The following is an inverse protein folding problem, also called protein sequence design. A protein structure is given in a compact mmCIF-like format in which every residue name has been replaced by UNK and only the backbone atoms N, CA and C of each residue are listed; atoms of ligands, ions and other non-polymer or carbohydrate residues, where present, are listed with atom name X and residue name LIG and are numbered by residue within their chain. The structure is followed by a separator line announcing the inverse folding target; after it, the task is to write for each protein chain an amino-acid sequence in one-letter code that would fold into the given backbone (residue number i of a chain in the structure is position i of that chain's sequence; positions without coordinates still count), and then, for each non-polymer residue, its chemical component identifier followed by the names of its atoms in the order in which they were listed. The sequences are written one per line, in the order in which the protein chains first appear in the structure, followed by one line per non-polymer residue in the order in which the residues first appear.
data_IF_512886789082
#
_entry.id   IF_512886789082
#
_cell.length_a   1.000
_cell.length_b   1.000
_cell.length_c   1.000
_cell.angle_alpha   90.00
_cell.angle_beta   90.00
_cell.angle_gamma   90.00
#
_symmetry.space_group_name_H-M   'P 1'
#
loop_
_entity.id
_entity.type
_entity.pdbx_description
1 polymer ?
#
# COMPACT_ATOMS: atom_id res chain seq x y z
N UNK A 1 6.08 4.19 27.07
CA UNK A 1 5.38 4.83 25.69
C UNK A 1 5.79 5.57 24.73
N UNK A 2 5.53 5.65 23.61
CA UNK A 2 5.82 6.89 22.41
C UNK A 2 5.40 7.76 23.02
N UNK A 3 5.79 8.90 23.45
CA UNK A 3 5.54 10.27 24.27
C UNK A 3 5.12 11.48 23.02
N UNK A 4 4.02 11.73 22.55
CA UNK A 4 3.51 13.21 21.92
C UNK A 4 2.74 12.30 21.02
N UNK A 5 2.13 13.02 20.19
CA UNK A 5 1.69 12.81 18.66
C UNK A 5 2.75 13.10 17.73
N UNK A 6 3.35 13.89 17.60
CA UNK A 6 4.51 13.92 16.43
C UNK A 6 5.59 12.21 16.64
N UNK A 7 5.72 12.28 17.47
CA UNK A 7 6.53 11.31 17.88
C UNK A 7 5.42 9.74 17.15
N UNK A 8 4.58 9.95 17.21
CA UNK A 8 3.91 8.35 16.73
C UNK A 8 3.80 8.94 15.37
N UNK A 9 3.62 10.02 15.02
CA UNK A 9 3.24 9.92 13.57
C UNK A 9 4.79 9.76 12.75
N UNK A 10 5.91 10.30 13.49
CA UNK A 10 6.88 9.81 12.63
C UNK A 10 7.37 8.41 12.60
N UNK A 11 6.62 7.61 13.94
CA UNK A 11 6.99 6.38 14.02
C UNK A 11 6.14 5.66 12.75
N UNK A 12 5.18 5.91 12.55
CA UNK A 12 3.73 4.99 11.99
C UNK A 12 4.53 5.82 10.74
N UNK A 13 5.10 6.89 9.64
CA UNK A 13 5.66 7.28 8.49
C UNK A 13 6.81 6.28 8.68
N UNK A 14 8.05 6.55 9.49
CA UNK A 14 8.93 5.71 9.19
C UNK A 14 8.23 3.64 8.66
N UNK A 15 7.63 3.17 9.59
CA UNK A 15 7.23 2.40 9.36
C UNK A 15 6.68 1.75 7.98
N UNK A 16 5.83 2.96 7.48
CA UNK A 16 5.20 2.45 6.28
C UNK A 16 6.32 3.34 4.71
N UNK A 17 7.22 3.93 5.16
CA UNK A 17 8.19 4.14 4.09
C UNK A 17 9.40 3.39 3.99
N UNK A 18 9.35 2.68 5.44
CA UNK A 18 10.74 1.74 5.15
C UNK A 18 10.32 0.39 5.15
N UNK A 19 8.97 0.22 5.02
CA UNK A 19 8.33 -1.49 5.50
C UNK A 19 9.04 -2.34 6.22
N UNK A 20 9.30 -1.87 7.22
CA UNK A 20 10.24 -2.25 8.13
C UNK A 20 9.64 -3.40 8.88
N UNK A 21 10.49 -4.52 9.26
CA UNK A 21 10.15 -5.60 10.06
C UNK A 21 10.14 -4.83 11.58
N UNK A 22 8.99 -5.45 12.48
CA UNK A 22 8.48 -5.46 13.43
C UNK A 22 9.88 -5.07 14.45
N UNK A 23 10.60 -5.94 14.49
CA UNK A 23 11.67 -5.92 15.31
C UNK A 23 13.36 -4.98 14.98
N UNK A 24 13.02 -4.43 13.32
CA UNK A 24 13.97 -3.24 13.23
C UNK A 24 13.11 -1.91 13.69
N UNK A 25 11.50 -1.79 13.86
CA UNK A 25 11.02 -0.73 14.33
C UNK A 25 11.52 -0.54 15.54
N UNK A 26 11.08 -1.75 16.65
CA UNK A 26 11.00 -2.25 17.89
C UNK A 26 12.39 -1.57 18.17
N UNK A 27 13.66 -1.83 17.79
CA UNK A 27 15.05 -1.24 17.84
C UNK A 27 15.18 0.06 17.69
N UNK A 28 14.63 0.64 16.62
CA UNK A 28 14.59 2.25 16.18
C UNK A 28 13.86 2.72 17.54
N UNK A 29 13.07 2.64 17.94
CA UNK A 29 12.49 3.16 18.56
C UNK A 29 12.38 2.66 20.24
N UNK A 30 13.20 1.92 20.85
CA UNK A 30 13.29 1.66 21.69
C UNK A 30 12.45 1.20 22.83
N UNK A 31 11.29 -0.05 21.69
CA UNK A 31 9.86 -0.34 22.10
C UNK A 31 10.51 -1.98 21.87
N UNK A 32 9.43 -2.41 22.41
CA UNK A 32 9.41 -4.06 22.49
C UNK A 32 8.55 -3.89 20.93
N UNK A 33 8.58 -5.70 20.17
CA UNK A 33 8.04 -6.06 18.79
C UNK A 33 6.66 -6.14 19.21
N UNK A 34 5.74 -6.33 20.48
CA UNK A 34 4.82 -6.25 20.65
C UNK A 34 4.38 -5.26 20.65
N UNK A 35 4.60 -4.08 21.03
CA UNK A 35 4.51 -2.65 21.29
C UNK A 35 4.17 -2.21 20.28
N UNK A 36 5.13 -2.48 19.19
CA UNK A 36 5.19 -2.30 17.95
C UNK A 36 3.98 -2.40 17.06
N UNK A 37 3.16 -4.29 16.96
CA UNK A 37 2.16 -4.63 16.54
C UNK A 37 0.90 -3.51 16.82
N UNK A 38 0.94 -3.28 17.95
CA UNK A 38 -0.36 -3.07 19.08
C UNK A 38 -0.04 -0.88 18.45
N UNK A 39 0.84 -0.47 18.29
CA UNK A 39 1.00 0.94 17.91
C UNK A 39 0.54 1.11 16.30
N UNK A 40 1.22 -0.04 15.72
CA UNK A 40 1.11 0.47 14.48
C UNK A 40 -0.64 -0.09 13.77
N UNK A 41 -1.11 -0.84 14.36
CA UNK A 41 -2.54 -1.25 14.64
C UNK A 41 -3.39 -0.11 14.33
N UNK A 42 -3.52 0.42 15.65
CA UNK A 42 -4.18 1.55 16.25
C UNK A 42 -3.64 2.58 15.31
N UNK A 43 -2.27 3.24 15.08
CA UNK A 43 -2.08 4.30 14.33
C UNK A 43 -2.84 4.19 12.91
N UNK A 44 -2.67 2.50 12.48
CA UNK A 44 -2.79 2.54 10.75
C UNK A 44 -4.29 2.95 11.07
N UNK A 45 -5.39 2.82 11.95
CA UNK A 45 -6.49 2.90 11.85
C UNK A 45 -6.85 4.33 11.89
N UNK A 46 -6.23 4.93 12.72
CA UNK A 46 -6.36 6.81 12.51
C UNK A 46 -6.20 7.13 11.71
N UNK A 47 -5.05 6.66 10.82
CA UNK A 47 -4.49 7.03 9.58
C UNK A 47 -5.87 7.05 8.24
N UNK A 48 -6.49 5.65 8.27
CA UNK A 48 -7.37 5.07 7.73
C UNK A 48 -8.32 5.85 7.82
N UNK A 49 -8.82 6.37 8.84
CA UNK A 49 -9.87 7.22 8.88
C UNK A 49 -9.58 8.74 8.58
N UNK A 50 -8.55 9.24 9.10
CA UNK A 50 -8.29 10.44 8.46
C UNK A 50 -8.29 10.78 7.13
N UNK A 51 -7.41 9.42 6.14
CA UNK A 51 -7.57 9.60 4.25
C UNK A 51 -9.01 9.47 4.04
N UNK A 52 -9.91 8.50 4.86
CA UNK A 52 -11.25 8.28 4.19
C UNK A 52 -12.20 9.68 4.33
N UNK A 53 -12.06 10.36 5.47
CA UNK A 53 -12.96 12.19 5.67
C UNK A 53 -11.77 13.03 4.77
N UNK A 54 -10.80 12.46 4.04
CA UNK A 54 -10.03 13.55 3.03
C UNK A 54 -10.72 13.57 1.68
N UNK A 55 -10.90 11.85 1.48
CA UNK A 55 -11.47 11.31 0.14
C UNK A 55 -9.72 10.82 -0.48
N UNK A 56 -9.13 11.02 0.35
CA UNK A 56 -7.83 9.90 -0.07
C UNK A 56 -7.69 8.50 0.16
N UNK A 57 -8.26 7.82 0.48
CA UNK A 57 -8.10 5.90 0.16
C UNK A 57 -8.15 5.85 -1.28
N UNK A 58 -7.47 4.87 -1.40
CA UNK A 58 -7.40 4.22 -2.71
C UNK A 58 -8.34 3.55 -3.37
N UNK A 59 -8.75 3.98 -4.35
CA UNK A 59 -9.77 3.59 -4.96
C UNK A 59 -9.51 1.73 -5.71
N UNK A 60 -10.14 0.85 -5.47
CA UNK A 60 -9.75 -0.74 -5.12
C UNK A 60 -10.96 -0.82 -6.46
N UNK A 61 -11.84 -0.80 -6.64
CA UNK A 61 -13.05 -0.86 -8.06
C UNK A 61 -12.20 0.15 -9.44
N UNK A 62 -12.14 -0.79 -10.18
CA UNK A 62 -11.21 -0.75 -12.01
C UNK A 62 -12.49 0.41 -12.20
N UNK A 63 -13.83 0.25 -12.27
CA UNK A 63 -14.63 0.85 -12.71
C UNK A 63 -14.92 2.67 -12.40
N UNK A 64 -15.30 1.93 -10.46
CA UNK A 64 -14.79 3.47 -9.89
C UNK A 64 -13.25 4.86 -10.54
N UNK A 65 -12.57 3.75 -10.10
CA UNK A 65 -11.39 4.54 -10.97
C UNK A 65 -11.55 5.25 -12.12
N UNK A 66 -11.79 4.58 -13.12
CA UNK A 66 -11.95 5.04 -14.50
C UNK A 66 -13.59 6.05 -14.55
N UNK A 67 -14.31 5.80 -13.46
CA UNK A 67 -15.44 7.39 -13.32
C UNK A 67 -14.82 8.63 -12.39
N UNK A 68 -14.02 8.42 -11.67
CA UNK A 68 -12.71 9.51 -11.27
C UNK A 68 -11.54 9.91 -11.89
N UNK A 69 -11.17 9.18 -12.98
CA UNK A 69 -10.11 9.46 -13.61
C UNK A 69 -11.04 10.52 -14.98
N UNK A 70 -12.01 10.09 -15.38
CA UNK A 70 -12.87 11.25 -16.60
C UNK A 70 -13.34 12.68 -16.05
N UNK A 71 -13.08 12.59 -15.00
CA UNK A 71 -13.77 13.78 -14.11
C UNK A 71 -12.54 14.62 -13.76
N UNK A 72 -11.33 13.92 -13.71
CA UNK A 72 -9.97 14.53 -13.50
C UNK A 72 -9.55 16.09 -14.59
N UNK A 73 -8.87 16.72 -13.93
CA UNK A 73 -8.48 17.58 -14.07
C UNK A 73 -7.01 18.00 -14.66
N UNK A 74 -6.30 16.73 -14.69
CA UNK A 74 -5.02 16.45 -15.04
C UNK A 74 -4.97 14.97 -15.77
N UNK A 75 -4.60 15.22 -16.90
CA UNK A 75 -4.39 13.56 -17.29
C UNK A 75 -2.86 13.10 -17.62
N UNK A 76 -2.03 13.46 -16.95
CA UNK A 76 -0.90 13.00 -16.59
C UNK A 76 -0.26 12.71 -15.77
N UNK A 77 -0.38 11.65 -14.81
CA UNK A 77 -0.12 10.49 -14.02
C UNK A 77 1.42 10.33 -13.34
N UNK A 78 1.86 10.02 -12.48
CA UNK A 78 3.00 9.97 -12.14
C UNK A 78 2.37 8.39 -11.40
N UNK A 79 3.15 7.29 -12.05
CA UNK A 79 2.57 6.04 -11.81
C UNK A 79 3.75 5.34 -11.00
N UNK A 80 4.19 5.25 -9.48
CA UNK A 80 5.42 4.13 -8.85
C UNK A 80 4.61 2.93 -8.86
N UNK A 81 5.15 2.59 -10.34
CA UNK A 81 5.04 1.22 -10.63
C UNK A 81 6.14 -0.06 -10.57
N UNK A 82 5.14 -1.03 -9.89
CA UNK A 82 6.32 -2.42 -9.46
C UNK A 82 5.50 -3.47 -11.01
N UNK A 83 6.59 -4.16 -10.81
CA UNK A 83 6.35 -5.56 -11.79
C UNK A 83 5.62 -6.61 -10.48
N UNK A 84 4.44 -6.66 -10.38
CA UNK A 84 3.56 -7.92 -9.89
C UNK A 84 3.14 -8.85 -10.69
N UNK A 85 3.37 -10.08 -10.29
CA UNK A 85 2.93 -11.40 -10.95
C UNK A 85 1.31 -11.07 -10.83
N UNK A 86 0.77 -11.13 -11.85
CA UNK A 86 -0.79 -11.31 -12.12
C UNK A 86 -1.35 -12.97 -12.38
N UNK A 87 -2.00 -13.54 -11.35
CA UNK A 87 -2.96 -14.73 -11.64
C UNK A 87 -3.02 -14.65 -13.43
N UNK A 88 -2.82 -16.20 -14.25
CA UNK A 88 -2.97 -16.45 -15.46
C UNK A 88 -4.69 -16.44 -16.14
N UNK A 89 -5.17 -16.13 -16.46
CA UNK A 89 -6.49 -15.96 -17.33
C UNK A 89 -7.25 -17.27 -16.94
N UNK A 90 -7.82 -17.44 -16.85
CA UNK A 90 -8.80 -18.76 -16.79
C UNK A 90 -9.41 -18.96 -18.17
N UNK A 91 -9.22 -17.98 -18.95
CA UNK A 91 -10.33 -18.20 -20.43
C UNK A 91 -8.97 -17.97 -21.04
N UNK A 92 -9.38 -19.16 -22.42
CA UNK A 92 -8.19 -19.65 -22.97
C UNK A 92 -7.92 -18.15 -24.22
N UNK A 93 -9.24 -17.54 -24.68
CA UNK A 93 -8.72 -17.01 -25.80
C UNK A 93 -7.77 -15.84 -25.20
N UNK A 94 -8.70 -14.79 -23.87
CA UNK A 94 -7.71 -14.04 -23.14
C UNK A 94 -6.35 -13.94 -22.70
N UNK A 95 -6.25 -15.24 -22.27
CA UNK A 95 -4.78 -15.84 -21.68
C UNK A 95 -4.22 -16.15 -23.17
N UNK A 96 -4.33 -16.38 -24.59
CA UNK A 96 -3.78 -16.87 -25.51
C UNK A 96 -3.02 -15.43 -26.06
N UNK A 97 -4.01 -13.93 -25.64
CA UNK A 97 -3.95 -12.60 -25.84
C UNK A 97 -2.86 -12.09 -24.73
N UNK A 98 -2.74 -12.23 -23.41
CA UNK A 98 -1.88 -11.88 -22.93
C UNK A 98 -0.77 -12.48 -22.42
N UNK A 99 -0.81 -13.75 -23.06
CA UNK A 99 0.05 -14.62 -22.90
C UNK A 99 2.21 -14.13 -23.39
N UNK A 100 2.66 -12.98 -22.94
CA UNK A 100 4.03 -12.45 -23.70
C UNK A 100 4.98 -13.56 -24.07
N UNK A 101 5.04 -14.47 -23.43
CA UNK A 101 6.08 -15.26 -23.74
C UNK A 101 7.24 -15.33 -23.11
N UNK A 102 7.59 -14.50 -22.28
CA UNK A 102 8.91 -13.29 -22.14
C UNK A 102 9.55 -13.86 -20.70
N UNK A 103 8.75 -14.28 -20.31
CA UNK A 103 8.62 -14.70 -18.28
C UNK A 103 8.39 -16.25 -17.86
N UNK A 104 9.26 -17.04 -17.98
CA UNK A 104 9.16 -18.49 -17.77
C UNK A 104 9.37 -18.64 -16.34
N UNK A 105 8.45 -19.41 -15.34
CA UNK A 105 8.60 -19.78 -13.84
C UNK A 105 9.73 -20.95 -14.05
N UNK A 106 10.88 -20.94 -13.88
CA UNK A 106 12.02 -21.77 -13.47
C UNK A 106 11.41 -22.58 -12.58
N UNK A 107 11.70 -23.71 -12.44
CA UNK A 107 10.75 -24.54 -11.19
C UNK A 107 11.80 -24.48 -10.14
#
# INVERSE_FOLDING_TARGET
MLAGGDVKLFFLLTYLKNNSLQQHQAASFGISQARVSQLSTALLGVLNQVLARRGLLPVRDGGELAQRLAAHGELVFAYDGVERGVPRNQDREAQAEEYSGKKKRTA
#
